data_IF_003406084667
#
_entry.id   IF_003406084667
#
_cell.length_a   1.000
_cell.length_b   1.000
_cell.length_c   1.000
_cell.angle_alpha   90.00
_cell.angle_beta   90.00
_cell.angle_gamma   90.00
#
_symmetry.space_group_name_H-M   'P 1'
#
loop_
_entity.id
_entity.type
_entity.pdbx_description
1 polymer ?
#
# COMPACT_ATOMS: atom_id res chain seq x y z
N UNK A 1 -14.59 -8.47 12.01
CA UNK A 1 -13.78 -7.00 11.55
C UNK A 1 -13.44 -7.43 10.05
N UNK A 2 -14.24 -6.48 9.07
CA UNK A 2 -13.94 -6.39 7.69
C UNK A 2 -12.19 -5.32 7.68
N UNK A 3 -11.68 -6.56 6.27
CA UNK A 3 -10.03 -6.04 6.42
C UNK A 3 -10.17 -4.89 4.75
N UNK A 4 -9.93 -4.37 4.49
CA UNK A 4 -10.26 -3.25 3.32
C UNK A 4 -8.32 -2.49 3.24
N UNK A 5 -8.21 -3.34 2.00
CA UNK A 5 -6.83 -2.65 1.33
C UNK A 5 -7.63 -1.78 0.38
N UNK A 6 -6.45 -0.58 0.47
CA UNK A 6 -6.86 0.46 -0.75
C UNK A 6 -5.33 0.55 -1.67
N UNK A 7 -5.53 0.21 -2.71
CA UNK A 7 -4.32 0.18 -3.48
C UNK A 7 -3.90 1.25 -3.96
N UNK A 8 -2.78 2.72 -4.08
CA UNK A 8 -2.84 3.95 -4.99
C UNK A 8 -1.20 3.65 -5.17
N UNK A 9 -1.54 4.24 -6.54
CA UNK A 9 0.02 4.76 -6.97
C UNK A 9 -0.26 6.22 -6.65
N UNK A 10 1.53 7.45 -6.41
CA UNK A 10 1.76 7.74 -5.88
C UNK A 10 0.86 9.58 -6.22
N UNK A 11 0.87 10.14 -5.48
CA UNK A 11 -0.08 11.70 -6.03
C UNK A 11 -1.27 11.27 -6.28
N UNK A 12 -1.97 10.09 -5.62
CA UNK A 12 -3.33 9.99 -6.11
C UNK A 12 -4.63 10.00 -5.00
N UNK A 13 -4.78 11.46 -4.38
CA UNK A 13 -5.33 11.62 -3.36
C UNK A 13 -5.92 10.77 -1.78
N UNK A 14 -4.42 9.37 -2.04
CA UNK A 14 -4.46 8.43 -1.21
C UNK A 14 -4.84 8.85 0.18
N UNK A 15 -4.27 9.46 0.76
CA UNK A 15 -4.21 10.35 2.22
C UNK A 15 -5.21 10.87 2.85
N UNK A 16 -5.92 11.14 1.36
CA UNK A 16 -7.51 11.48 1.66
C UNK A 16 -8.51 11.02 1.90
N UNK A 17 -8.43 10.29 1.46
CA UNK A 17 -9.49 8.75 1.97
C UNK A 17 -8.98 8.08 2.71
N UNK A 18 -7.50 7.72 2.84
CA UNK A 18 -7.25 7.08 4.73
C UNK A 18 -7.58 7.82 5.54
N UNK A 19 -7.77 9.49 5.39
CA UNK A 19 -8.03 10.65 6.62
C UNK A 19 -9.27 10.66 6.89
N UNK A 20 -10.30 10.23 5.77
CA UNK A 20 -11.43 9.75 5.71
C UNK A 20 -12.46 8.56 6.37
N UNK A 21 -11.15 7.49 6.29
CA UNK A 21 -11.31 6.39 7.20
C UNK A 21 -11.32 6.28 8.60
N UNK A 22 -10.09 7.02 9.05
CA UNK A 22 -9.81 7.44 9.96
C UNK A 22 -10.66 8.04 10.85
N UNK A 23 -11.34 9.32 10.61
CA UNK A 23 -12.52 10.11 11.10
C UNK A 23 -13.74 9.10 11.34
N UNK A 24 -13.46 7.69 11.13
CA UNK A 24 -14.93 7.02 11.28
C UNK A 24 -14.51 6.09 12.65
N UNK A 25 -14.91 6.44 14.23
CA UNK A 25 -14.92 5.85 14.83
C UNK A 25 -14.87 4.15 15.24
N UNK A 26 -15.84 4.05 14.21
CA UNK A 26 -15.27 2.36 13.92
C UNK A 26 -14.23 1.64 13.11
N UNK A 27 -13.30 2.81 12.82
CA UNK A 27 -11.94 2.03 11.72
C UNK A 27 -11.18 2.05 12.43
N UNK A 28 -10.16 0.79 12.66
CA UNK A 28 -9.06 1.47 12.60
C UNK A 28 -7.79 1.09 11.14
N UNK A 29 -7.23 2.53 11.00
CA UNK A 29 -6.22 2.93 10.22
C UNK A 29 -4.82 2.77 9.92
N UNK A 30 -4.46 1.69 8.80
CA UNK A 30 -2.30 1.80 8.89
C UNK A 30 -2.42 2.47 7.74
N UNK A 31 -1.23 3.11 7.63
CA UNK A 31 -0.98 4.10 6.57
C UNK A 31 0.48 3.16 6.01
N UNK A 32 0.47 2.84 5.07
CA UNK A 32 1.55 2.08 4.20
C UNK A 32 2.33 1.50 5.37
N UNK A 33 1.87 0.27 5.36
CA UNK A 33 2.35 -1.06 6.32
C UNK A 33 3.81 -1.71 5.65
N UNK A 34 3.62 -1.82 4.75
CA UNK A 34 5.04 -2.28 3.86
C UNK A 34 6.20 -1.42 3.99
N UNK A 35 5.86 0.22 3.96
CA UNK A 35 6.90 1.21 3.43
C UNK A 35 8.23 0.51 3.97
N UNK A 36 8.36 0.23 5.43
CA UNK A 36 9.87 -0.07 6.14
C UNK A 36 10.39 -1.56 5.44
N UNK A 37 9.67 -2.34 4.70
CA UNK A 37 10.27 -3.45 4.45
C UNK A 37 10.68 -3.02 2.77
N UNK A 38 9.81 -2.13 2.10
CA UNK A 38 10.09 -1.58 0.81
C UNK A 38 12.01 -1.09 1.16
N UNK A 39 12.18 -0.11 1.99
CA UNK A 39 13.09 0.83 1.98
C UNK A 39 14.40 -0.46 2.44
N UNK A 40 14.01 -1.14 3.54
CA UNK A 40 15.01 -2.22 3.88
C UNK A 40 15.29 -3.14 2.29
N UNK A 41 14.56 -3.37 2.15
CA UNK A 41 15.15 -4.71 0.60
C UNK A 41 15.54 -3.77 -0.67
N UNK A 42 15.15 -2.43 -1.10
CA UNK A 42 15.69 -1.38 -1.90
C UNK A 42 16.79 -0.85 -1.37
N UNK A 43 17.25 -0.28 0.21
CA UNK A 43 18.45 0.33 0.38
C UNK A 43 18.12 1.50 -0.54
N UNK A 44 17.31 2.21 -0.72
CA UNK A 44 16.74 3.54 -1.07
C UNK A 44 17.05 4.09 0.37
N UNK A 45 17.90 5.60 0.21
CA UNK A 45 18.21 7.14 1.19
C UNK A 45 17.23 7.46 0.46
N UNK A 46 16.10 7.32 1.81
CA UNK A 46 14.77 8.18 1.34
C UNK A 46 14.92 9.21 3.11
N UNK A 47 14.48 10.17 2.95
CA UNK A 47 13.95 11.36 4.08
C UNK A 47 13.53 10.53 5.17
N UNK A 48 14.13 10.25 6.27
CA UNK A 48 13.35 9.87 7.70
C UNK A 48 13.37 7.93 7.49
N UNK A 49 14.50 7.16 6.34
CA UNK A 49 15.15 5.63 6.48
C UNK A 49 14.88 4.94 7.57
N UNK A 50 16.12 5.90 8.35
CA UNK A 50 16.55 5.32 9.38
C UNK A 50 15.37 5.03 10.90
N UNK A 51 14.91 6.14 10.88
CA UNK A 51 13.68 6.04 11.89
C UNK A 51 12.25 5.20 11.58
N UNK A 52 12.21 5.09 9.93
CA UNK A 52 11.05 4.58 9.39
C UNK A 52 11.55 2.72 10.41
N UNK A 53 12.94 2.46 9.53
CA UNK A 53 13.19 1.11 9.88
C UNK A 53 13.35 0.54 11.83
N UNK A 54 13.83 1.71 12.62
CA UNK A 54 13.52 1.50 14.27
C UNK A 54 11.92 1.68 14.05
N UNK A 55 10.97 2.06 13.84
CA UNK A 55 9.68 2.01 14.35
C UNK A 55 8.81 0.96 13.74
N UNK A 56 8.92 0.70 12.56
CA UNK A 56 8.15 -0.12 11.49
C UNK A 56 8.83 -1.65 11.35
N UNK A 57 7.94 -2.41 11.42
CA UNK A 57 8.29 -4.00 11.04
C UNK A 57 8.67 -3.74 9.81
N UNK A 58 9.95 -4.09 9.48
CA UNK A 58 10.42 -4.48 8.01
C UNK A 58 10.17 -5.78 7.47
N UNK A 59 10.20 -6.75 8.13
CA UNK A 59 9.87 -8.05 7.87
C UNK A 59 8.56 -8.25 7.21
N UNK A 60 8.15 -8.35 5.84
CA UNK A 60 6.94 -8.71 4.85
C UNK A 60 6.60 -9.88 5.79
N UNK A 61 6.37 -10.87 5.54
CA UNK A 61 5.54 -11.77 6.33
C UNK A 61 5.02 -11.63 7.84
N UNK A 62 6.07 -11.01 8.79
CA UNK A 62 5.25 -10.76 9.58
C UNK A 62 4.35 -9.51 9.82
N UNK A 63 4.63 -8.36 8.85
CA UNK A 63 3.36 -7.33 8.47
C UNK A 63 2.25 -8.09 8.09
N UNK A 64 2.32 -9.31 7.23
CA UNK A 64 1.19 -9.67 6.49
C UNK A 64 0.46 -10.27 7.70
N UNK A 65 1.48 -11.40 8.48
CA UNK A 65 0.75 -12.15 9.56
C UNK A 65 -0.53 -10.98 10.36
N UNK A 66 0.27 -9.97 10.85
CA UNK A 66 -0.21 -8.58 11.84
C UNK A 66 -2.01 -8.08 10.92
N UNK A 67 -1.38 -8.28 9.39
CA UNK A 67 -2.34 -7.37 8.89
C UNK A 67 -4.01 -8.55 8.53
N UNK A 68 -3.37 -10.17 8.22
CA UNK A 68 -4.10 -11.01 7.79
C UNK A 68 -4.93 -11.57 9.59
N UNK A 69 -4.14 -11.80 10.33
CA UNK A 69 -4.38 -12.60 11.55
C UNK A 69 -4.45 -11.71 12.52
N UNK A 70 -3.88 -10.20 12.55
CA UNK A 70 -4.12 -9.40 14.04
C UNK A 70 -5.09 -8.98 14.20
N UNK A 71 -5.68 -9.10 15.32
CA UNK A 71 -6.62 -8.67 16.33
C UNK A 71 -6.98 -6.66 16.45
N UNK A 72 -8.19 -6.44 16.13
CA UNK A 72 -8.47 -5.06 16.31
C UNK A 72 -9.44 -4.65 16.78
N UNK A 73 -9.51 -3.96 17.69
CA UNK A 73 -10.68 -3.48 18.13
C UNK A 73 -11.40 -2.86 17.63
N UNK A 74 -12.00 -2.18 16.53
CA UNK A 74 -12.88 -2.03 15.48
C UNK A 74 -13.46 -3.11 14.36
N UNK A 75 -14.32 -2.38 13.89
CA UNK A 75 -15.38 -3.21 13.32
C UNK A 75 -14.53 -3.02 11.79
N UNK A 76 -13.92 -2.04 11.32
CA UNK A 76 -12.98 -2.41 10.28
C UNK A 76 -11.68 -2.23 10.31
N UNK A 77 -11.18 -2.84 9.61
CA UNK A 77 -9.63 -2.04 9.49
C UNK A 77 -9.35 -1.88 8.12
N UNK A 78 -8.85 -0.79 7.86
CA UNK A 78 -8.04 -0.12 6.35
C UNK A 78 -7.03 0.09 5.72
N UNK A 79 -6.44 -0.26 5.00
CA UNK A 79 -4.84 -0.17 5.02
C UNK A 79 -4.72 0.87 3.81
N UNK A 80 -4.10 1.42 3.94
CA UNK A 80 -3.41 2.28 2.47
C UNK A 80 -2.38 1.78 2.27
N UNK A 81 -2.23 1.09 0.70
CA UNK A 81 -0.94 0.19 0.77
C UNK A 81 -0.09 0.88 -0.60
N UNK A 82 0.78 0.88 -1.23
CA UNK A 82 1.76 1.64 -2.21
C UNK A 82 1.95 0.21 -3.07
N UNK A 83 1.53 -0.03 -3.95
CA UNK A 83 1.84 -1.51 -5.10
C UNK A 83 3.29 -1.13 -5.26
N UNK A 84 4.19 -0.22 -5.21
CA UNK A 84 5.58 -0.29 -5.40
C UNK A 84 6.41 -0.67 -4.33
N UNK A 85 5.49 -1.04 -3.25
CA UNK A 85 6.10 -1.46 -1.70
C UNK A 85 6.21 -2.94 -1.76
N UNK A 86 5.67 -3.62 -2.75
CA UNK A 86 5.30 -5.14 -2.81
C UNK A 86 7.19 -5.44 -3.80
N UNK A 87 7.98 -5.06 -3.35
CA UNK A 87 9.11 -6.06 -3.80
C UNK A 87 9.81 -7.25 -3.10
N UNK A 88 9.69 -8.35 -3.49
CA UNK A 88 10.19 -9.55 -3.37
C UNK A 88 8.71 -10.42 -2.45
N UNK A 89 7.90 -9.99 -2.64
CA UNK A 89 6.75 -10.30 -1.41
C UNK A 89 5.72 -11.54 -2.46
N UNK A 90 5.29 -12.44 -1.92
CA UNK A 90 4.49 -13.23 -2.38
C UNK A 90 3.06 -12.49 -2.94
N UNK A 91 2.29 -12.00 -3.29
CA UNK A 91 0.68 -11.09 -3.32
C UNK A 91 0.04 -12.02 -3.17
N UNK A 92 -0.54 -13.19 -2.98
CA UNK A 92 -1.37 -13.97 -2.91
C UNK A 92 -2.13 -13.82 -1.33
N UNK A 93 -1.27 -12.92 -0.56
CA UNK A 93 -2.36 -13.04 0.65
C UNK A 93 -3.15 -11.60 0.50
N UNK A 94 -3.21 -10.82 -0.82
CA UNK A 94 -4.18 -9.60 -1.09
C UNK A 94 -5.67 -9.95 -0.98
N UNK A 95 -5.82 -11.80 -0.85
CA UNK A 95 -7.39 -12.76 -1.15
C UNK A 95 -7.79 -11.99 -0.01
N UNK A 96 -6.84 -12.00 1.01
CA UNK A 96 -7.87 -12.29 2.35
C UNK A 96 -8.16 -11.03 2.68
N UNK A 97 -8.61 -9.31 2.11
CA UNK A 97 -9.06 -8.41 2.28
C UNK A 97 -10.54 -8.05 1.06
N UNK A 98 -10.63 -7.30 0.83
CA UNK A 98 -11.89 -6.36 0.43
C UNK A 98 -10.45 -5.65 0.05
N UNK A 99 -10.78 -5.67 -1.62
CA UNK A 99 -9.35 -4.80 -2.20
C UNK A 99 -9.94 -3.80 -3.21
N UNK A 100 -9.51 -2.37 -3.37
CA UNK A 100 -9.81 -1.48 -4.47
C UNK A 100 -8.61 -0.35 -4.77
N UNK A 101 -8.65 -0.39 -6.19
CA UNK A 101 -7.72 0.33 -6.79
C UNK A 101 -7.78 1.35 -6.95
N UNK A 102 -6.90 2.79 -6.65
CA UNK A 102 -7.39 3.88 -6.03
C UNK A 102 -6.20 4.20 -7.68
N UNK A 103 -7.01 4.48 -8.94
CA UNK A 103 -6.35 4.59 -10.01
C UNK A 103 -6.56 6.38 -10.69
N UNK A 104 -5.43 6.92 -11.58
CA UNK A 104 -5.34 7.92 -11.90
C UNK A 104 -4.49 8.26 -13.41
N UNK A 105 -5.23 9.11 -14.21
CA UNK A 105 -4.48 8.88 -15.40
C UNK A 105 -3.22 9.42 -15.17
N UNK A 106 -2.36 8.34 -15.85
CA UNK A 106 -0.67 8.05 -15.88
C UNK A 106 -0.05 9.43 -16.62
N UNK A 107 -0.41 10.38 -17.40
CA UNK A 107 0.16 11.35 -17.53
C UNK A 107 0.17 12.21 -16.80
N UNK A 108 -0.69 12.64 -15.82
CA UNK A 108 -1.21 13.72 -14.47
C UNK A 108 -0.74 12.92 -13.52
N UNK A 109 -0.89 11.75 -13.31
CA UNK A 109 0.37 11.12 -12.03
C UNK A 109 1.94 11.60 -12.55
N UNK A 110 2.88 11.10 -13.90
CA UNK A 110 3.92 11.86 -13.94
C UNK A 110 4.17 13.22 -13.85
N UNK A 111 3.48 14.22 -14.55
CA UNK A 111 3.63 15.85 -14.39
C UNK A 111 3.55 16.00 -12.58
N UNK A 112 2.64 15.52 -12.33
CA UNK A 112 2.48 15.86 -10.86
C UNK A 112 3.70 15.12 -10.23
N UNK A 113 4.38 14.29 -10.22
CA UNK A 113 5.26 13.35 -9.49
C UNK A 113 7.18 13.76 -9.85
N UNK A 114 7.31 14.14 -10.90
CA UNK A 114 8.57 14.78 -11.58
C UNK A 114 8.83 16.22 -10.88
N UNK A 115 8.16 16.70 -10.49
CA UNK A 115 8.41 17.84 -9.40
C UNK A 115 8.95 17.62 -8.14
N UNK A 116 8.93 16.62 -7.80
CA UNK A 116 9.13 16.22 -6.17
C UNK A 116 10.46 15.26 -6.70
N UNK A 117 10.25 14.17 -7.14
CA UNK A 117 11.70 13.46 -7.70
C UNK A 117 12.14 13.43 -9.17
N UNK A 118 13.10 13.82 -9.49
CA UNK A 118 13.84 13.95 -11.09
C UNK A 118 13.78 12.63 -11.40
N UNK A 119 14.04 11.41 -10.82
CA UNK A 119 14.17 10.16 -11.37
C UNK A 119 13.25 9.24 -11.39
N UNK A 120 11.75 9.30 -11.99
CA UNK A 120 10.64 8.90 -12.34
C UNK A 120 11.05 7.46 -12.95
N UNK A 121 11.03 6.17 -12.17
CA UNK A 121 10.73 5.24 -13.42
C UNK A 121 9.13 5.07 -13.57
N UNK A 122 8.83 3.84 -14.13
CA UNK A 122 7.59 3.69 -14.37
C UNK A 122 6.76 2.78 -13.49
N UNK A 123 8.02 2.16 -12.86
CA UNK A 123 7.75 0.59 -11.40
C UNK A 123 7.65 1.81 -10.44
N UNK A 124 7.95 3.09 -10.12
CA UNK A 124 7.24 3.94 -8.86
C UNK A 124 6.24 4.38 -9.12
N UNK A 125 5.56 4.23 -10.25
CA UNK A 125 4.06 4.88 -10.39
C UNK A 125 3.45 2.95 -9.95
N UNK A 126 3.70 1.71 -10.06
CA UNK A 126 3.58 1.05 -9.34
C UNK A 126 2.01 0.47 -10.10
N UNK A 127 1.44 0.59 -11.39
CA UNK A 127 0.33 0.46 -11.93
C UNK A 127 0.79 -0.74 -12.67
N UNK A 128 1.59 -1.64 -13.07
CA UNK A 128 2.36 -2.89 -13.47
C UNK A 128 1.44 -3.66 -12.84
N UNK A 129 2.20 -3.09 -11.01
CA UNK A 129 1.83 -4.18 -9.93
C UNK A 129 0.44 -4.47 -9.53
N UNK A 130 -0.61 -3.32 -9.75
CA UNK A 130 -1.74 -2.57 -9.38
C UNK A 130 -2.51 -3.71 -10.89
N UNK A 131 -2.29 -3.63 -12.10
CA UNK A 131 -2.51 -4.56 -12.67
C UNK A 131 -2.58 -6.30 -12.56
N UNK A 132 -1.60 -6.92 -12.30
CA UNK A 132 -1.42 -7.74 -11.63
C UNK A 132 -1.77 -8.34 -10.59
N UNK A 133 -2.16 -7.76 -10.07
CA UNK A 133 -2.62 -8.06 -8.55
C UNK A 133 -4.25 -7.78 -9.21
N UNK A 134 -4.66 -6.74 -9.83
CA UNK A 134 -6.46 -6.44 -10.54
C UNK A 134 -6.15 -7.84 -10.92
N UNK A 135 -5.49 -8.57 -12.49
CA UNK A 135 -5.84 -9.31 -12.62
C UNK A 135 -5.78 -11.25 -12.25
N UNK A 136 -4.88 -11.04 -11.03
CA UNK A 136 -5.11 -12.24 -10.06
C UNK A 136 -6.31 -12.36 -9.01
N UNK A 137 -6.66 -11.77 -8.58
CA UNK A 137 -8.13 -11.16 -7.86
C UNK A 137 -9.21 -11.76 -8.77
N UNK A 138 -9.09 -11.23 -9.57
CA UNK A 138 -10.32 -11.61 -10.87
C UNK A 138 -10.28 -13.06 -11.47
N UNK A 139 -9.09 -13.16 -11.48
CA UNK A 139 -9.20 -14.75 -12.17
C UNK A 139 -9.34 -15.90 -10.88
N UNK A 140 -9.13 -15.13 -9.94
CA UNK A 140 -9.50 -15.70 -8.27
C UNK A 140 -11.16 -16.10 -8.15
N UNK A 141 -12.11 -14.77 -8.78
CA UNK A 141 -13.45 -14.72 -8.19
C UNK A 141 -13.79 -13.88 -7.77
N UNK A 142 -12.66 -12.79 -6.81
CA UNK A 142 -12.47 -11.68 -6.40
C UNK A 142 -13.19 -10.62 -7.04
N UNK A 143 -14.16 -9.56 -6.56
CA UNK A 143 -14.91 -8.62 -6.72
C UNK A 143 -13.59 -6.93 -7.16
#
# INVERSE_FOLDING_TARGET
MKRISMWSGPRNVSTAIMYAFHHRGDCHVIDEPFYAHYLKTTGLDHPGRDRTLEVHESNAEMVITSLVDGQYDKDFLFMKNMPHHMVDIDLSFITAFDNFFLIREPRAMISSYIKKIPDVSMSDLGLDVQFDMYDMLIKQGHR
#
